data_IF_757752563837
#
_entry.id   IF_757752563837
#
_cell.length_a   1.000
_cell.length_b   1.000
_cell.length_c   1.000
_cell.angle_alpha   90.00
_cell.angle_beta   90.00
_cell.angle_gamma   90.00
#
_symmetry.space_group_name_H-M   'P 1'
#
loop_
_entity.id
_entity.type
_entity.pdbx_description
1 polymer ?
#
# COMPACT_ATOMS: atom_id res chain seq x y z
N UNK A 1 2.80 37.52 27.65
CA UNK A 1 2.99 37.84 26.19
C UNK A 1 2.67 36.29 25.67
N UNK A 2 1.26 35.85 24.94
CA UNK A 2 1.51 34.64 24.47
C UNK A 2 2.18 34.31 22.94
N UNK A 3 3.45 33.77 23.48
CA UNK A 3 4.30 33.37 21.91
C UNK A 3 3.15 32.70 20.75
N UNK A 4 3.01 33.13 19.88
CA UNK A 4 2.09 32.35 18.90
C UNK A 4 2.99 31.28 18.39
N UNK A 5 3.17 30.17 18.55
CA UNK A 5 3.46 28.70 18.35
C UNK A 5 3.00 28.35 16.90
N UNK A 6 4.27 28.25 15.93
CA UNK A 6 3.69 28.05 14.26
C UNK A 6 2.57 26.67 14.58
N UNK A 7 1.61 26.65 13.69
CA UNK A 7 0.87 25.21 13.38
C UNK A 7 1.65 23.83 12.85
N UNK A 8 3.12 24.91 11.95
CA UNK A 8 4.25 23.87 11.82
C UNK A 8 5.06 23.22 12.61
N UNK A 9 5.16 23.52 13.44
CA UNK A 9 5.65 22.82 15.09
C UNK A 9 5.05 22.22 15.94
N UNK A 10 3.57 22.40 16.23
CA UNK A 10 2.40 21.38 16.71
C UNK A 10 2.67 20.09 16.03
N UNK A 11 2.31 20.64 14.38
CA UNK A 11 2.44 19.08 13.75
C UNK A 11 3.68 18.52 13.69
N UNK A 12 4.31 19.06 13.49
CA UNK A 12 6.11 18.17 13.74
C UNK A 12 6.13 17.43 15.15
N UNK A 13 5.80 17.99 16.04
CA UNK A 13 5.73 17.07 17.28
C UNK A 13 4.75 16.34 17.29
N UNK A 14 3.67 16.53 16.57
CA UNK A 14 2.58 15.20 16.40
C UNK A 14 3.04 14.32 15.85
N UNK A 15 3.76 14.44 14.77
CA UNK A 15 4.34 13.29 14.02
C UNK A 15 4.98 12.44 14.88
N UNK A 16 5.76 12.66 15.47
CA UNK A 16 7.05 11.77 16.39
C UNK A 16 5.93 10.73 17.77
N UNK A 17 4.77 11.07 17.96
CA UNK A 17 4.10 10.43 18.74
C UNK A 17 3.86 9.48 18.34
N UNK A 18 4.20 8.02 18.70
CA UNK A 18 4.12 6.44 19.06
C UNK A 18 4.08 6.44 20.51
N UNK A 19 3.59 5.01 20.62
CA UNK A 19 3.20 4.49 22.10
C UNK A 19 4.42 5.08 22.92
N UNK A 20 5.60 4.31 22.43
CA UNK A 20 6.68 4.04 22.95
C UNK A 20 7.25 5.52 23.11
N UNK A 21 7.43 6.71 22.62
CA UNK A 21 7.90 8.37 22.61
C UNK A 21 6.71 8.53 23.63
N UNK A 22 5.31 8.24 23.56
CA UNK A 22 4.44 8.78 24.63
C UNK A 22 4.37 8.25 26.29
N UNK A 23 4.90 6.81 26.40
CA UNK A 23 5.44 6.21 27.47
C UNK A 23 6.82 6.78 28.26
N UNK A 24 7.77 7.05 27.28
CA UNK A 24 8.98 7.43 27.66
C UNK A 24 9.04 9.01 28.40
N UNK A 25 8.39 9.70 27.33
CA UNK A 25 7.76 11.27 27.88
C UNK A 25 7.22 11.46 28.89
N UNK A 26 5.99 10.45 29.12
CA UNK A 26 5.41 10.20 30.80
C UNK A 26 6.04 9.68 32.03
N UNK A 27 6.78 8.57 31.87
CA UNK A 27 7.76 8.41 32.51
C UNK A 27 9.01 9.44 33.34
N UNK A 28 9.36 10.17 32.00
CA UNK A 28 10.53 11.57 32.25
C UNK A 28 9.54 12.37 32.85
N UNK A 29 8.53 12.39 33.07
CA UNK A 29 8.28 13.29 33.61
C UNK A 29 6.87 13.24 34.87
N UNK A 30 7.63 11.54 35.45
CA UNK A 30 7.08 11.61 36.84
C UNK A 30 5.65 10.34 36.45
N UNK A 31 5.35 10.31 35.67
CA UNK A 31 4.30 9.13 35.28
C UNK A 31 4.87 8.12 35.75
N UNK A 32 4.03 7.05 36.17
CA UNK A 32 4.24 5.40 36.10
C UNK A 32 3.83 4.78 35.01
N UNK A 33 3.82 4.29 34.21
CA UNK A 33 3.41 3.86 32.55
C UNK A 33 3.80 2.18 33.36
N UNK A 34 2.65 1.20 32.93
CA UNK A 34 2.89 -0.20 33.03
C UNK A 34 3.57 -1.19 31.65
N UNK A 35 3.97 -2.10 32.25
CA UNK A 35 4.39 -2.91 30.96
C UNK A 35 3.30 -3.04 29.89
N UNK A 36 1.74 -3.10 30.45
CA UNK A 36 0.67 -2.91 29.44
C UNK A 36 0.45 -1.73 28.76
N UNK A 37 1.49 -0.83 28.71
CA UNK A 37 1.02 0.81 28.44
C UNK A 37 -0.36 1.48 29.14
N UNK A 38 -0.46 1.46 29.73
CA UNK A 38 -1.23 1.83 30.97
C UNK A 38 -0.53 2.75 32.09
N UNK A 39 -1.14 3.68 32.48
CA UNK A 39 -0.92 4.30 33.58
C UNK A 39 -1.12 3.93 34.74
N UNK A 40 -0.05 3.79 35.87
CA UNK A 40 0.13 2.90 37.21
C UNK A 40 -1.08 3.41 38.24
N UNK A 41 -0.92 4.99 38.05
CA UNK A 41 -2.17 5.78 39.13
C UNK A 41 -3.72 5.13 38.28
N UNK A 42 -3.93 4.77 37.26
CA UNK A 42 -5.07 4.86 36.81
C UNK A 42 -4.96 3.59 35.34
N UNK A 43 -5.31 2.52 35.97
CA UNK A 43 -5.40 1.59 35.00
C UNK A 43 -6.42 1.65 33.44
N UNK A 44 -7.27 2.55 34.02
CA UNK A 44 -8.16 2.59 33.01
C UNK A 44 -7.41 3.27 31.41
N UNK A 45 -6.54 4.27 31.70
CA UNK A 45 -5.77 5.01 30.93
C UNK A 45 -5.25 4.05 30.40
N UNK A 46 -5.26 3.94 28.64
CA UNK A 46 -4.03 3.22 28.02
C UNK A 46 -3.81 3.96 27.16
N UNK A 47 -2.46 3.40 26.37
CA UNK A 47 -1.74 4.09 25.32
C UNK A 47 -1.97 3.14 24.13
N UNK A 48 -2.40 3.90 22.88
CA UNK A 48 -2.30 2.66 21.73
C UNK A 48 -1.06 2.70 20.86
N UNK A 49 -0.97 1.66 19.81
CA UNK A 49 0.10 1.66 19.40
C UNK A 49 0.37 2.86 18.79
N UNK A 50 -0.25 3.89 18.22
CA UNK A 50 -0.15 5.03 17.25
C UNK A 50 -0.10 6.28 18.50
N UNK A 51 0.08 6.40 19.73
CA UNK A 51 0.39 7.04 20.50
C UNK A 51 -0.83 8.11 21.31
N UNK A 52 -2.09 7.79 21.41
CA UNK A 52 -3.29 8.13 21.38
C UNK A 52 -3.32 7.00 23.10
N UNK A 53 -3.99 8.21 23.52
CA UNK A 53 -4.32 7.63 25.19
C UNK A 53 -5.83 8.23 24.96
N UNK A 54 -6.20 6.24 25.84
CA UNK A 54 -7.42 6.06 25.78
C UNK A 54 -7.95 6.22 27.34
N UNK A 55 -8.87 7.29 28.14
CA UNK A 55 -9.38 6.09 29.31
C UNK A 55 -10.54 5.30 28.83
N UNK A 56 -11.35 4.77 29.13
CA UNK A 56 -11.82 3.72 29.55
C UNK A 56 -12.88 3.88 30.67
N UNK A 57 -12.30 4.45 32.29
CA UNK A 57 -13.09 4.92 33.27
C UNK A 57 -13.63 6.01 33.20
N UNK A 58 -14.22 6.74 34.28
CA UNK A 58 -14.41 8.54 34.57
C UNK A 58 -14.19 9.45 34.26
N UNK A 59 -12.92 9.59 33.90
CA UNK A 59 -11.92 10.78 34.20
C UNK A 59 -12.52 11.74 33.12
N UNK A 60 -12.11 13.20 33.15
CA UNK A 60 -12.42 14.34 32.48
C UNK A 60 -11.47 13.46 31.44
N UNK A 61 -10.83 12.57 30.95
CA UNK A 61 -10.13 13.27 29.79
C UNK A 61 -10.75 11.49 29.00
N UNK A 62 -11.60 12.01 27.94
CA UNK A 62 -12.57 10.86 26.79
C UNK A 62 -11.24 10.11 26.24
N UNK A 63 -10.10 10.36 25.88
CA UNK A 63 -8.81 10.25 24.94
C UNK A 63 -9.02 11.00 24.19
N UNK A 64 -7.18 11.24 23.21
CA UNK A 64 -6.74 12.49 22.90
C UNK A 64 -4.98 11.91 22.51
N UNK A 65 -4.54 12.90 21.82
CA UNK A 65 -3.15 12.89 22.03
C UNK A 65 -2.20 13.23 23.36
N UNK A 66 -1.16 13.45 23.28
CA UNK A 66 -0.26 13.58 24.62
C UNK A 66 -0.45 14.63 25.06
N UNK A 67 -0.55 15.88 24.16
CA UNK A 67 -1.19 17.43 24.25
C UNK A 67 -2.26 17.14 25.30
N UNK A 68 -2.96 16.89 24.68
CA UNK A 68 -4.47 16.66 25.10
C UNK A 68 -4.11 15.78 26.70
N UNK A 69 -3.72 15.16 26.43
CA UNK A 69 -3.76 14.34 28.23
C UNK A 69 -2.61 14.96 28.73
N UNK A 70 -1.62 16.23 28.69
CA UNK A 70 -0.67 17.22 29.14
C UNK A 70 -1.62 18.64 29.66
N UNK A 71 -2.51 18.93 28.96
CA UNK A 71 -3.81 19.45 28.76
C UNK A 71 -4.67 19.22 29.77
N UNK A 72 -5.01 18.25 30.33
CA UNK A 72 -5.90 18.20 31.10
C UNK A 72 -5.63 17.56 32.29
N UNK A 73 -4.41 16.89 32.38
CA UNK A 73 -3.54 16.03 33.36
C UNK A 73 -2.84 17.18 34.44
N UNK A 74 -2.28 18.29 33.21
CA UNK A 74 -1.14 18.77 34.24
C UNK A 74 -2.22 20.40 34.37
N UNK A 75 -3.26 20.31 33.88
CA UNK A 75 -3.87 21.81 33.64
C UNK A 75 -2.80 22.93 33.02
N UNK A 76 -2.66 22.38 32.09
CA UNK A 76 -1.82 23.85 31.01
C UNK A 76 -2.19 24.25 29.95
N UNK A 77 -2.23 25.00 29.57
CA UNK A 77 -2.25 25.62 28.19
C UNK A 77 -1.63 24.54 26.95
N UNK A 78 -1.96 24.37 25.79
CA UNK A 78 -1.57 23.59 24.79
C UNK A 78 -0.50 24.40 24.31
N UNK A 79 -0.25 25.73 24.59
CA UNK A 79 1.15 25.94 24.01
C UNK A 79 2.02 25.52 25.15
N UNK A 80 1.59 25.81 26.63
CA UNK A 80 2.75 25.24 27.43
C UNK A 80 2.72 23.90 27.20
N UNK A 81 2.11 23.21 26.94
CA UNK A 81 2.29 21.80 26.32
C UNK A 81 3.26 21.50 24.88
N UNK A 82 2.78 22.12 24.21
CA UNK A 82 3.82 22.05 23.66
C UNK A 82 5.34 22.70 23.57
N UNK A 83 5.88 23.35 24.08
CA UNK A 83 6.69 23.61 24.55
C UNK A 83 7.63 22.71 25.76
N UNK A 84 6.66 22.27 26.63
CA UNK A 84 7.08 21.19 26.98
C UNK A 84 7.51 19.82 26.50
N UNK A 85 6.83 19.45 25.62
CA UNK A 85 7.54 18.30 24.82
C UNK A 85 8.61 19.45 23.73
N UNK A 86 8.48 19.82 23.32
CA UNK A 86 9.80 20.55 22.31
C UNK A 86 10.84 20.84 23.22
N UNK A 87 10.61 21.37 24.10
CA UNK A 87 12.04 20.98 25.16
C UNK A 87 12.68 19.71 25.51
N UNK A 88 11.46 18.48 25.69
CA UNK A 88 12.29 17.34 25.87
C UNK A 88 12.92 16.79 24.87
N UNK A 89 12.66 17.10 23.34
CA UNK A 89 12.87 16.80 22.17
C UNK A 89 14.49 17.81 21.85
N UNK A 90 14.56 18.51 23.05
CA UNK A 90 15.66 19.80 22.73
C UNK A 90 15.43 20.45 20.89
N UNK A 91 14.13 20.92 20.60
CA UNK A 91 13.51 21.51 19.64
C UNK A 91 13.81 23.18 19.78
N UNK A 92 14.43 23.68 19.34
CA UNK A 92 14.90 25.26 19.83
C UNK A 92 13.49 25.83 19.39
N UNK A 93 12.77 26.65 20.66
CA UNK A 93 11.98 26.76 20.58
C UNK A 93 11.45 28.76 20.21
N UNK A 94 12.35 29.04 19.83
CA UNK A 94 12.90 30.57 20.00
C UNK A 94 13.18 31.49 18.33
N UNK A 95 12.79 30.35 17.24
CA UNK A 95 12.89 30.99 16.15
C UNK A 95 11.65 31.78 15.30
N UNK A 96 12.23 32.98 15.89
CA UNK A 96 11.07 34.15 14.88
C UNK A 96 12.40 34.69 14.11
N UNK A 97 12.13 33.75 13.03
CA UNK A 97 13.37 34.39 11.72
C UNK A 97 12.25 33.88 10.56
N UNK A 98 11.92 35.27 9.59
CA UNK A 98 11.58 35.01 7.96
C UNK A 98 12.59 33.90 7.36
N UNK A 99 12.00 33.13 6.89
CA UNK A 99 12.85 32.12 5.59
C UNK A 99 12.37 32.80 4.31
N UNK A 100 13.21 33.39 3.65
CA UNK A 100 12.96 33.32 2.41
C UNK A 100 13.42 32.04 1.61
N UNK A 101 12.35 31.85 0.56
CA UNK A 101 12.29 30.90 -0.45
C UNK A 101 13.32 30.34 -1.23
N UNK A 102 14.43 29.56 -0.50
CA UNK A 102 15.57 29.11 -1.19
C UNK A 102 16.06 28.38 0.12
N UNK A 103 15.64 27.01 0.47
CA UNK A 103 16.07 25.63 0.43
C UNK A 103 15.47 24.78 0.00
N UNK A 104 16.17 24.16 -0.57
CA UNK A 104 15.39 22.60 -1.33
C UNK A 104 15.67 21.48 -0.12
N UNK A 105 14.15 20.38 -0.28
CA UNK A 105 14.13 20.00 0.53
C UNK A 105 15.98 19.12 0.94
N UNK A 106 15.78 19.64 2.45
CA UNK A 106 17.00 18.47 2.90
C UNK A 106 15.71 16.99 3.61
N UNK A 107 16.61 16.11 1.37
CA UNK A 107 15.78 14.65 2.22
C UNK A 107 16.29 14.42 3.17
N UNK A 108 15.55 14.03 4.22
CA UNK A 108 15.85 13.09 5.73
C UNK A 108 16.64 11.63 4.92
N UNK A 109 17.98 11.75 5.15
CA UNK A 109 18.63 10.38 5.08
C UNK A 109 17.76 9.66 5.31
N UNK A 110 17.06 8.56 5.02
CA UNK A 110 16.21 7.87 5.37
C UNK A 110 17.29 6.59 6.29
N UNK A 111 16.78 6.94 7.60
CA UNK A 111 17.63 6.29 8.30
C UNK A 111 17.69 4.69 8.21
N UNK A 112 18.94 4.08 8.01
CA UNK A 112 19.15 3.71 7.06
C UNK A 112 18.43 2.00 8.05
N UNK A 113 17.99 1.39 7.28
CA UNK A 113 16.97 0.17 7.75
C UNK A 113 18.29 -0.21 9.38
N UNK A 114 18.04 -0.58 10.29
CA UNK A 114 19.01 -1.46 11.34
C UNK A 114 18.83 -3.09 10.74
N UNK A 115 18.41 -3.46 9.17
CA UNK A 115 18.50 -4.48 8.64
C UNK A 115 18.98 -4.49 7.43
N UNK A 116 19.48 -6.13 7.20
CA UNK A 116 20.17 -6.00 6.60
C UNK A 116 19.23 -6.83 5.14
N UNK A 117 18.92 -6.63 4.17
CA UNK A 117 17.82 -6.77 2.98
C UNK A 117 18.22 -8.29 2.62
N UNK A 118 19.33 -8.67 2.61
CA UNK A 118 19.90 -9.76 2.10
C UNK A 118 20.17 -10.82 2.96
N UNK A 119 20.52 -10.57 4.18
CA UNK A 119 20.33 -11.07 5.28
C UNK A 119 19.08 -11.48 6.15
N UNK A 120 17.78 -11.11 5.90
CA UNK A 120 16.81 -10.92 5.83
C UNK A 120 16.32 -12.06 4.69
N UNK A 121 16.47 -11.89 3.67
CA UNK A 121 15.82 -12.57 2.47
C UNK A 121 16.49 -13.87 2.89
N UNK A 122 17.89 -14.42 3.31
CA UNK A 122 18.08 -15.72 3.39
C UNK A 122 17.30 -16.04 4.69
N UNK A 123 16.99 -15.37 5.56
CA UNK A 123 16.14 -16.09 6.76
C UNK A 123 14.96 -16.31 6.31
N UNK A 124 14.53 -15.58 4.87
CA UNK A 124 13.02 -16.29 5.01
C UNK A 124 12.94 -17.21 3.73
N UNK A 125 14.27 -17.46 3.20
CA UNK A 125 14.41 -18.42 1.93
C UNK A 125 14.64 -20.22 2.48
N UNK A 126 15.12 -19.78 3.76
CA UNK A 126 15.40 -21.54 4.43
C UNK A 126 13.98 -22.06 4.78
N UNK A 127 12.82 -21.63 5.06
CA UNK A 127 11.73 -21.96 5.07
C UNK A 127 10.61 -21.81 3.87
N UNK A 128 11.52 -21.12 2.90
CA UNK A 128 10.17 -21.29 1.62
C UNK A 128 9.69 -22.48 0.94
N UNK A 129 10.01 -23.76 1.04
CA UNK A 129 9.70 -24.73 0.74
C UNK A 129 8.41 -25.21 1.92
N UNK A 130 8.56 -24.87 3.01
CA UNK A 130 7.60 -25.17 4.32
C UNK A 130 6.43 -25.56 3.58
N UNK A 131 5.61 -26.07 4.30
CA UNK A 131 4.01 -26.77 3.97
C UNK A 131 3.28 -25.38 4.71
N UNK A 132 4.02 -24.64 5.48
CA UNK A 132 2.77 -23.58 6.19
C UNK A 132 2.91 -22.23 4.88
N UNK A 133 4.31 -22.22 4.50
CA UNK A 133 4.71 -21.27 3.71
C UNK A 133 3.11 -21.30 2.39
N UNK A 134 3.51 -22.64 1.68
CA UNK A 134 2.46 -23.01 0.71
C UNK A 134 1.55 -23.01 0.71
N UNK A 135 1.16 -23.29 2.17
CA UNK A 135 -0.77 -22.93 2.48
C UNK A 135 -0.87 -21.62 2.36
N UNK A 136 0.09 -20.87 3.23
CA UNK A 136 -0.18 -19.49 3.28
C UNK A 136 -0.17 -18.56 1.73
N UNK A 137 0.50 -19.12 0.76
CA UNK A 137 -0.12 -18.67 -1.09
C UNK A 137 -0.92 -19.06 -1.48
N UNK A 138 -1.32 -20.28 -1.11
CA UNK A 138 -2.70 -20.87 -1.55
C UNK A 138 -4.06 -20.23 -0.63
N UNK A 139 -3.73 -19.40 0.66
CA UNK A 139 -4.52 -18.72 1.01
C UNK A 139 -4.64 -17.12 0.24
N UNK A 140 -3.70 -16.92 -0.38
CA UNK A 140 -3.30 -15.43 -1.13
C UNK A 140 -4.31 -15.76 -2.29
N UNK A 141 -4.75 -17.31 -3.12
CA UNK A 141 -5.31 -16.84 -3.87
C UNK A 141 -6.03 -18.37 -4.34
N UNK A 142 -7.23 -18.14 -5.15
CA UNK A 142 -8.29 -19.43 -5.34
C UNK A 142 -7.54 -20.70 -5.76
N UNK A 143 -7.30 -21.82 -4.70
CA UNK A 143 -6.58 -23.08 -4.96
C UNK A 143 -7.28 -23.25 -6.98
N UNK A 144 -8.19 -23.44 -6.92
CA UNK A 144 -8.86 -24.11 -8.26
C UNK A 144 -8.33 -23.46 -9.46
N UNK A 145 -7.91 -21.98 -9.26
CA UNK A 145 -7.17 -21.55 -10.44
C UNK A 145 -5.99 -21.61 -10.59
N UNK A 146 -5.15 -21.85 -9.40
CA UNK A 146 -3.89 -21.40 -9.17
C UNK A 146 -3.18 -22.82 -9.71
N UNK A 147 -3.86 -24.17 -9.45
CA UNK A 147 -3.45 -25.55 -10.08
C UNK A 147 -3.91 -25.25 -11.54
N UNK A 148 -4.33 -24.73 -11.88
CA UNK A 148 -4.30 -24.80 -13.43
C UNK A 148 -3.16 -24.11 -14.37
N UNK A 149 -2.78 -23.46 -13.23
CA UNK A 149 -1.82 -22.43 -13.84
C UNK A 149 0.19 -22.96 -13.77
N UNK A 150 0.67 -23.71 -15.34
CA UNK A 150 1.78 -24.06 -15.20
C UNK A 150 2.57 -23.51 -14.41
N UNK A 151 2.65 -22.42 -14.19
CA UNK A 151 3.91 -21.63 -13.64
C UNK A 151 3.95 -21.68 -12.58
N UNK A 152 2.91 -21.58 -11.70
CA UNK A 152 2.51 -21.07 -10.80
C UNK A 152 3.66 -21.33 -9.26
N UNK A 153 3.85 -22.86 -9.38
CA UNK A 153 4.69 -22.97 -8.10
C UNK A 153 6.52 -22.47 -8.30
N UNK A 154 6.80 -22.09 -9.86
CA UNK A 154 8.19 -21.54 -10.40
C UNK A 154 7.91 -20.25 -9.61
N UNK A 155 6.69 -19.39 -9.80
CA UNK A 155 6.55 -17.86 -9.25
C UNK A 155 6.55 -17.59 -7.61
N UNK A 156 5.80 -18.99 -7.10
CA UNK A 156 6.20 -19.21 -5.59
C UNK A 156 7.14 -18.79 -5.29
N UNK A 157 8.35 -20.08 -6.11
CA UNK A 157 9.76 -20.40 -5.91
C UNK A 157 10.42 -19.18 -6.14
N UNK A 158 9.99 -18.25 -6.99
CA UNK A 158 10.62 -16.98 -7.54
C UNK A 158 10.90 -15.50 -6.32
N UNK A 159 9.51 -15.22 -6.01
CA UNK A 159 9.45 -14.48 -5.32
C UNK A 159 8.70 -14.52 -3.73
N UNK A 160 8.53 -15.92 -3.20
CA UNK A 160 7.72 -15.99 -1.95
C UNK A 160 8.96 -16.47 -1.35
N UNK A 161 8.94 -15.81 0.06
CA UNK A 161 9.72 -16.51 1.04
C UNK A 161 8.77 -16.93 2.43
N UNK A 162 8.94 -17.27 3.86
CA UNK A 162 8.34 -17.21 5.52
C UNK A 162 8.84 -16.30 6.24
N UNK A 163 8.57 -15.36 6.68
CA UNK A 163 9.06 -14.94 7.87
C UNK A 163 8.41 -15.76 8.85
N UNK A 164 9.08 -16.68 9.77
CA UNK A 164 8.50 -17.30 10.91
C UNK A 164 8.15 -16.57 11.99
N UNK A 165 8.40 -15.36 12.41
CA UNK A 165 8.39 -14.39 13.44
C UNK A 165 6.65 -14.17 13.56
N UNK A 166 6.41 -13.63 11.95
CA UNK A 166 4.95 -13.28 11.65
C UNK A 166 4.36 -14.32 11.06
N UNK A 167 4.72 -15.54 11.35
CA UNK A 167 3.64 -16.67 10.75
C UNK A 167 3.23 -16.46 9.83
N UNK A 168 3.74 -15.74 8.53
CA UNK A 168 3.27 -14.92 6.98
C UNK A 168 4.54 -15.16 5.79
N UNK A 169 3.91 -15.15 5.08
CA UNK A 169 4.38 -15.13 3.73
C UNK A 169 4.87 -14.00 3.32
N UNK A 170 6.33 -13.99 2.50
CA UNK A 170 7.28 -12.23 2.53
C UNK A 170 7.10 -12.90 0.80
N UNK A 171 7.09 -11.68 0.33
CA UNK A 171 7.48 -11.55 -1.14
C UNK A 171 8.48 -10.16 -1.71
N UNK A 172 9.75 -10.94 -2.02
CA UNK A 172 10.56 -10.26 -2.53
C UNK A 172 11.09 -9.80 -3.70
N UNK A 173 10.93 -8.30 -4.24
CA UNK A 173 11.36 -7.31 -5.23
C UNK A 173 12.94 -7.41 -5.49
N UNK A 174 13.30 -7.87 -6.65
CA UNK A 174 14.83 -7.13 -7.25
C UNK A 174 14.84 -6.17 -8.40
N UNK A 175 15.83 -5.45 -8.90
CA UNK A 175 15.96 -4.93 -10.01
C UNK A 175 16.41 -5.63 -10.45
N UNK A 176 16.81 -5.15 -11.26
CA UNK A 176 17.44 -5.69 -12.72
C UNK A 176 18.76 -6.56 -12.70
N UNK A 177 19.66 -5.93 -11.82
CA UNK A 177 21.08 -6.64 -11.57
C UNK A 177 20.39 -7.35 -10.10
N UNK A 178 19.65 -7.93 -9.78
CA UNK A 178 19.38 -8.89 -8.91
C UNK A 178 19.69 -8.25 -7.26
N UNK A 179 19.57 -7.44 -7.26
CA UNK A 179 19.95 -6.42 -6.02
C UNK A 179 18.17 -6.50 -5.32
N UNK A 180 18.19 -6.94 -4.25
CA UNK A 180 16.86 -6.74 -3.55
C UNK A 180 16.58 -5.58 -2.83
N UNK A 181 15.32 -4.89 -3.44
CA UNK A 181 15.13 -3.40 -3.30
C UNK A 181 14.52 -3.40 -2.11
N UNK A 182 12.99 -4.43 -2.24
CA UNK A 182 12.30 -4.58 -1.09
C UNK A 182 11.80 -5.99 -1.20
N UNK A 183 11.41 -5.99 0.33
CA UNK A 183 10.65 -7.25 0.89
C UNK A 183 8.91 -7.00 1.42
N UNK A 184 8.29 -7.76 1.12
CA UNK A 184 6.97 -7.34 1.80
C UNK A 184 6.84 -8.61 2.60
N UNK A 185 6.53 -8.41 3.84
CA UNK A 185 4.93 -9.06 5.04
C UNK A 185 3.96 -8.88 4.37
N UNK A 186 3.39 -10.28 4.67
CA UNK A 186 1.76 -10.40 4.50
C UNK A 186 1.63 -10.30 5.72
N UNK A 187 0.40 -9.83 5.84
CA UNK A 187 -0.49 -9.83 7.85
C UNK A 187 0.79 -10.11 8.90
N UNK A 188 1.67 -8.93 8.91
CA UNK A 188 2.39 -8.55 9.93
C UNK A 188 1.70 -9.18 11.29
N UNK A 189 2.95 -9.12 12.34
CA UNK A 189 2.44 -9.45 13.80
C UNK A 189 2.10 -7.66 14.41
N UNK A 190 2.31 -7.26 13.61
CA UNK A 190 2.30 -5.12 14.18
C UNK A 190 1.00 -5.22 13.48
N UNK A 191 0.00 -6.18 12.66
CA UNK A 191 -1.73 -5.83 12.46
C UNK A 191 -1.07 -5.22 11.11
N UNK A 192 -0.24 -4.73 10.18
CA UNK A 192 0.25 -4.01 9.20
C UNK A 192 0.36 -5.43 7.68
N UNK A 193 -1.56 -5.12 7.27
CA UNK A 193 -1.86 -5.82 6.05
C UNK A 193 -0.22 -5.84 5.05
N UNK A 194 0.26 -5.51 4.53
CA UNK A 194 1.59 -5.45 3.69
C UNK A 194 2.58 -4.51 4.48
N UNK A 195 3.35 -4.93 5.41
CA UNK A 195 4.75 -4.32 6.00
C UNK A 195 5.82 -4.42 5.27
N UNK A 196 6.43 -3.62 4.51
CA UNK A 196 7.42 -3.11 3.63
C UNK A 196 8.53 -2.82 3.98
N UNK A 197 9.63 -3.56 3.86
CA UNK A 197 10.96 -3.67 4.24
C UNK A 197 11.76 -3.47 3.16
N UNK A 198 12.86 -2.56 3.23
CA UNK A 198 13.78 -1.43 2.49
C UNK A 198 12.53 -0.47 1.42
N UNK A 199 12.95 -0.51 0.14
CA UNK A 199 12.04 0.77 -0.53
C UNK A 199 10.74 0.97 -0.82
N UNK A 200 10.26 1.62 0.12
CA UNK A 200 8.69 1.89 -0.10
C UNK A 200 8.10 2.76 -1.53
N UNK A 201 9.41 2.67 -2.35
CA UNK A 201 8.92 3.52 -3.24
C UNK A 201 9.46 2.95 -4.76
N UNK A 202 9.92 1.49 -4.68
CA UNK A 202 10.70 0.86 -5.61
C UNK A 202 9.65 0.19 -6.11
N UNK A 203 9.14 0.72 -8.17
CA UNK A 203 8.33 0.47 -8.84
C UNK A 203 9.14 -0.77 -9.29
N UNK A 204 8.50 -1.88 -9.11
CA UNK A 204 8.88 -3.55 -9.76
C UNK A 204 8.48 -3.18 -10.80
N UNK A 205 9.34 -4.24 -12.26
CA UNK A 205 8.44 -4.23 -13.69
C UNK A 205 9.36 -5.19 -14.44
N UNK A 206 8.66 -5.58 -14.90
CA UNK A 206 8.89 -7.13 -15.66
C UNK A 206 8.35 -6.77 -17.36
N UNK A 207 8.75 -6.21 -17.78
CA UNK A 207 8.35 -5.49 -19.32
C UNK A 207 8.79 -6.00 -20.22
N UNK A 208 8.29 -7.07 -20.77
CA UNK A 208 8.89 -7.86 -22.31
C UNK A 208 8.95 -6.88 -23.41
N UNK A 209 10.17 -7.36 -24.37
CA UNK A 209 10.00 -6.64 -25.57
C UNK A 209 9.55 -6.56 -26.37
N UNK A 210 8.82 -8.20 -26.85
CA UNK A 210 7.95 -8.51 -27.58
C UNK A 210 6.32 -8.12 -27.30
N UNK A 211 6.06 -7.17 -26.10
CA UNK A 211 4.64 -6.72 -25.77
C UNK A 211 3.94 -5.66 -26.26
N UNK A 212 3.38 -5.58 -26.91
CA UNK A 212 2.75 -4.05 -26.77
C UNK A 212 2.10 -3.59 -26.25
N UNK A 213 1.16 -4.79 -25.03
CA UNK A 213 0.20 -4.05 -24.34
C UNK A 213 1.23 -4.16 -22.76
N UNK A 214 1.23 -3.43 -21.55
CA UNK A 214 2.08 -3.69 -20.32
C UNK A 214 1.17 -3.30 -19.20
N UNK A 215 0.74 -4.15 -18.55
CA UNK A 215 -0.39 -3.90 -17.16
C UNK A 215 0.83 -3.06 -16.35
N UNK A 216 -0.58 -1.53 -15.60
CA UNK A 216 0.19 -1.19 -14.59
C UNK A 216 -1.16 -1.85 -13.44
N UNK A 217 -0.52 -2.30 -12.62
CA UNK A 217 -1.07 -3.10 -11.20
C UNK A 217 -0.84 -2.32 -9.97
N UNK A 218 -1.72 -2.66 -8.97
CA UNK A 218 -1.65 -1.82 -7.70
C UNK A 218 -1.82 -2.77 -6.14
N UNK A 219 -0.52 -3.13 -6.23
CA UNK A 219 -0.09 -3.95 -4.92
C UNK A 219 0.81 -5.09 -5.33
N UNK A 220 0.77 -6.09 -3.78
CA UNK A 220 1.92 -7.03 -3.83
C UNK A 220 1.59 -8.54 -4.69
N UNK A 221 0.34 -8.75 -4.43
CA UNK A 221 -0.59 -9.83 -5.04
C UNK A 221 -0.28 -9.77 -6.16
N UNK A 222 -0.87 -8.78 -7.10
CA UNK A 222 -0.88 -8.40 -8.18
C UNK A 222 0.52 -8.59 -8.86
N UNK A 223 1.86 -8.72 -8.68
CA UNK A 223 2.77 -8.77 -9.30
C UNK A 223 2.68 -10.20 -9.23
N UNK A 224 2.35 -11.04 -8.27
CA UNK A 224 2.58 -12.53 -8.48
C UNK A 224 1.58 -12.68 -9.57
N UNK A 225 0.04 -12.19 -9.72
CA UNK A 225 -0.82 -12.75 -10.66
C UNK A 225 0.04 -12.48 -12.21
N UNK A 226 0.53 -11.29 -12.35
CA UNK A 226 1.08 -11.08 -13.88
C UNK A 226 2.50 -11.69 -14.02
N UNK A 227 2.86 -12.24 -13.26
CA UNK A 227 4.23 -13.61 -13.47
C UNK A 227 3.33 -15.01 -14.05
N UNK A 228 2.14 -15.12 -13.04
CA UNK A 228 1.37 -16.44 -13.39
C UNK A 228 0.77 -15.99 -14.64
N UNK A 229 0.71 -15.04 -15.03
CA UNK A 229 -0.25 -14.77 -16.56
C UNK A 229 0.75 -14.73 -17.48
N UNK A 230 1.69 -14.28 -17.27
CA UNK A 230 3.53 -13.80 -18.08
C UNK A 230 2.74 -12.70 -18.64
N UNK A 231 2.08 -11.98 -18.09
CA UNK A 231 2.28 -10.53 -18.59
C UNK A 231 3.17 -9.63 -18.43
N UNK A 232 3.18 -8.56 -19.50
CA UNK A 232 3.91 -7.26 -19.33
C UNK A 232 3.30 -6.52 -18.21
N UNK A 233 3.99 -6.03 -17.24
CA UNK A 233 3.40 -4.99 -16.51
C UNK A 233 4.60 -4.50 -15.35
N UNK A 234 3.85 -3.26 -14.97
CA UNK A 234 4.20 -2.72 -13.91
C UNK A 234 3.47 -2.44 -12.16
N UNK A 235 3.80 -2.22 -11.27
CA UNK A 235 3.28 -2.64 -10.19
C UNK A 235 4.02 -1.64 -9.28
N UNK A 236 3.02 -0.85 -8.56
CA UNK A 236 3.06 0.15 -7.91
C UNK A 236 2.38 -0.31 -5.99
N UNK A 237 4.00 0.00 -5.28
CA UNK A 237 2.83 -0.73 -3.78
C UNK A 237 2.24 0.63 -3.39
N UNK A 238 1.80 1.39 -3.86
CA UNK A 238 0.26 2.47 -3.35
C UNK A 238 0.43 3.52 -4.19
N UNK A 239 -0.49 3.98 -4.28
CA UNK A 239 -1.02 4.69 -5.50
C UNK A 239 -0.37 6.10 -5.49
N UNK A 240 0.19 6.53 -4.57
CA UNK A 240 0.82 7.55 -3.79
C UNK A 240 2.30 7.62 -4.99
N UNK A 241 2.30 6.64 -4.98
CA UNK A 241 3.54 6.07 -5.99
C UNK A 241 3.58 6.67 -7.22
N UNK A 242 2.53 6.37 -7.48
CA UNK A 242 1.37 6.87 -8.80
C UNK A 242 1.18 7.93 -9.40
N UNK A 243 0.61 8.37 -8.30
CA UNK A 243 0.51 10.00 -7.92
C UNK A 243 2.03 10.80 -8.40
N UNK A 244 3.00 10.39 -7.93
CA UNK A 244 4.43 11.13 -7.19
C UNK A 244 5.17 10.50 -8.42
N UNK A 245 4.74 9.85 -9.26
CA UNK A 245 5.73 9.54 -10.47
C UNK A 245 7.54 10.05 -10.91
N UNK A 246 6.82 11.55 -11.49
CA UNK A 246 7.94 12.51 -11.62
C UNK A 246 9.31 12.40 -10.19
N UNK A 247 8.81 11.87 -9.42
CA UNK A 247 9.68 12.17 -8.02
C UNK A 247 10.68 10.58 -7.86
N UNK A 248 10.07 9.32 -8.76
CA UNK A 248 10.52 8.18 -8.71
C UNK A 248 12.05 8.11 -9.39
N UNK A 249 12.93 7.51 -8.29
CA UNK A 249 14.41 7.58 -9.19
C UNK A 249 14.16 6.28 -10.32
N UNK A 250 13.23 5.53 -10.39
CA UNK A 250 13.21 4.07 -11.04
C UNK A 250 12.42 4.58 -12.21
N UNK A 251 11.80 5.91 -12.37
CA UNK A 251 10.64 6.21 -13.25
C UNK A 251 11.05 6.24 -14.79
N UNK A 252 12.06 7.22 -15.01
CA UNK A 252 12.99 7.22 -16.24
C UNK A 252 12.80 6.34 -16.78
N UNK A 253 14.00 5.15 -16.45
CA UNK A 253 14.09 3.80 -16.91
C UNK A 253 12.70 3.26 -17.52
N UNK A 254 11.91 3.20 -16.40
CA UNK A 254 10.40 2.09 -17.15
C UNK A 254 9.75 3.11 -17.85
N UNK A 255 10.03 4.50 -18.08
CA UNK A 255 9.13 5.09 -19.17
C UNK A 255 9.90 5.11 -20.15
N UNK A 256 10.96 4.61 -20.74
CA UNK A 256 11.55 4.76 -21.68
C UNK A 256 11.47 3.27 -22.29
N UNK A 257 11.09 1.94 -21.42
CA UNK A 257 10.60 0.98 -21.93
C UNK A 257 9.45 1.19 -21.89
N UNK A 258 8.42 1.71 -21.86
CA UNK A 258 6.99 1.97 -22.14
C UNK A 258 6.65 2.31 -23.78
N UNK A 259 8.12 3.40 -24.09
CA UNK A 259 7.87 4.08 -25.01
C UNK A 259 7.13 3.63 -26.52
N UNK A 260 6.14 3.75 -27.17
CA UNK A 260 5.14 2.96 -28.14
C UNK A 260 4.52 1.76 -27.77
N UNK A 261 4.73 1.82 -26.57
CA UNK A 261 3.26 0.36 -25.96
C UNK A 261 2.05 1.05 -25.32
N UNK A 262 1.08 0.42 -25.00
CA UNK A 262 0.02 0.97 -24.43
C UNK A 262 0.61 0.10 -23.14
N UNK A 263 0.18 1.17 -21.88
CA UNK A 263 -0.20 1.34 -20.66
C UNK A 263 -1.22 1.00 -20.12
N UNK A 264 -1.94 -0.44 -19.97
CA UNK A 264 -3.56 -0.90 -19.62
C UNK A 264 -3.29 -0.71 -17.79
N UNK A 265 -4.20 0.19 -17.45
CA UNK A 265 -4.33 0.28 -15.71
C UNK A 265 -5.31 -0.30 -15.43
N UNK A 266 -5.20 -1.37 -14.79
CA UNK A 266 -5.98 -2.25 -14.03
C UNK A 266 -6.13 -1.18 -12.64
N UNK A 267 -7.55 -0.39 -12.18
CA UNK A 267 -7.77 0.69 -11.71
C UNK A 267 -8.42 -0.26 -10.35
N UNK A 268 -7.82 -0.52 -9.19
CA UNK A 268 -8.72 -1.22 -7.89
C UNK A 268 -10.53 -0.13 -8.07
N UNK A 269 -10.91 -0.33 -7.51
CA UNK A 269 -12.14 -0.25 -7.09
C UNK A 269 -12.18 0.77 -6.24
N UNK A 270 -11.71 2.01 -6.41
CA UNK A 270 -12.18 3.10 -5.24
C UNK A 270 -11.29 4.47 -5.55
N UNK A 271 -11.54 5.51 -5.18
CA UNK A 271 -11.97 6.99 -5.80
C UNK A 271 -9.77 7.56 -5.75
N UNK A 272 -8.97 6.50 -5.19
CA UNK A 272 -7.67 6.77 -4.43
C UNK A 272 -6.93 6.46 -5.79
N UNK A 273 -6.85 5.47 -6.16
CA UNK A 273 -6.61 4.81 -7.43
C UNK A 273 -7.19 5.54 -8.71
N UNK A 274 -8.27 5.89 -8.97
CA UNK A 274 -8.63 6.60 -9.86
C UNK A 274 -8.10 7.73 -10.18
N UNK A 275 -7.36 8.47 -8.99
CA UNK A 275 -6.81 9.52 -9.17
C UNK A 275 -5.12 9.38 -9.11
N UNK A 276 -5.13 8.37 -9.50
CA UNK A 276 -3.77 7.96 -10.12
C UNK A 276 -3.31 8.53 -11.91
N UNK A 277 -5.11 8.28 -12.42
CA UNK A 277 -5.03 8.23 -13.88
C UNK A 277 -4.21 9.73 -14.61
N UNK A 278 -4.79 10.63 -13.95
CA UNK A 278 -4.16 12.22 -14.63
C UNK A 278 -2.69 12.28 -14.48
N UNK A 279 -2.22 11.77 -13.27
CA UNK A 279 -0.77 11.85 -13.12
C UNK A 279 -0.22 11.16 -14.10
N UNK A 280 -0.74 9.84 -14.42
CA UNK A 280 0.21 9.28 -15.01
C UNK A 280 0.11 9.43 -16.66
N UNK A 281 -1.02 9.89 -17.05
CA UNK A 281 -1.37 10.30 -18.45
C UNK A 281 -0.23 11.47 -18.66
N UNK A 282 0.10 12.26 -17.46
CA UNK A 282 0.46 13.49 -17.61
C UNK A 282 2.24 13.28 -18.05
N UNK A 283 2.85 11.74 -17.50
CA UNK A 283 4.06 11.57 -17.36
C UNK A 283 4.89 10.87 -18.44
N UNK A 284 3.23 10.51 -19.02
CA UNK A 284 3.32 9.23 -20.51
C UNK A 284 2.95 10.23 -21.81
N UNK A 285 2.32 11.32 -21.84
CA UNK A 285 1.97 12.04 -23.12
C UNK A 285 3.28 12.25 -24.35
N UNK A 286 2.61 11.80 -25.37
CA UNK A 286 3.58 11.14 -26.44
C UNK A 286 4.69 10.41 -26.09
N UNK A 287 4.69 9.62 -24.93
CA UNK A 287 5.30 8.42 -24.97
C UNK A 287 4.68 6.81 -25.11
N UNK A 288 3.51 7.09 -24.58
CA UNK A 288 2.59 5.30 -24.10
C UNK A 288 1.01 5.72 -24.66
N UNK A 289 0.32 5.12 -25.24
CA UNK A 289 -1.15 5.40 -25.36
C UNK A 289 -1.22 4.91 -23.26
N UNK A 290 -2.46 5.21 -23.20
CA UNK A 290 -2.94 5.10 -21.45
C UNK A 290 -4.10 4.64 -21.46
N UNK A 291 -4.94 3.64 -21.32
CA UNK A 291 -6.03 2.80 -21.16
C UNK A 291 -6.17 2.71 -20.30
N UNK A 292 -7.25 3.17 -19.16
CA UNK A 292 -7.62 3.18 -17.68
C UNK A 292 -8.88 1.76 -17.88
N UNK A 293 -8.60 0.79 -17.55
CA UNK A 293 -9.41 -0.65 -17.25
C UNK A 293 -10.26 -0.76 -15.43
N UNK A 294 -11.04 0.29 -15.81
CA UNK A 294 -11.87 -0.16 -14.37
C UNK A 294 -12.15 -1.50 -14.19
N UNK A 295 -11.90 -1.98 -12.26
CA UNK A 295 -11.99 -3.51 -12.12
C UNK A 295 -13.76 -4.43 -12.01
N UNK A 296 -14.71 -3.07 -12.12
CA UNK A 296 -16.18 -3.20 -12.14
C UNK A 296 -16.43 -3.24 -14.39
N UNK A 297 -15.61 -2.38 -15.38
CA UNK A 297 -16.38 -3.20 -16.15
C UNK A 297 -15.30 -3.96 -16.90
N UNK A 298 -14.25 -4.75 -16.10
CA UNK A 298 -13.51 -5.63 -16.56
C UNK A 298 -14.93 -7.37 -16.08
N UNK A 299 -14.98 -7.14 -14.33
CA UNK A 299 -15.95 -7.77 -13.93
C UNK A 299 -16.76 -7.85 -14.90
N UNK A 300 -18.10 -7.00 -15.52
CA UNK A 300 -18.94 -6.77 -16.50
C UNK A 300 -18.95 -7.39 -17.76
N UNK A 301 -17.42 -6.95 -18.50
CA UNK A 301 -17.08 -7.30 -19.42
C UNK A 301 -16.90 -9.48 -19.46
N UNK A 302 -16.06 -9.64 -18.28
CA UNK A 302 -16.25 -11.21 -18.28
C UNK A 302 -17.55 -11.72 -18.11
N UNK A 303 -18.42 -11.95 -16.98
CA UNK A 303 -19.85 -12.30 -16.74
C UNK A 303 -20.63 -12.55 -18.16
N UNK A 304 -20.70 -11.09 -19.02
CA UNK A 304 -21.07 -10.88 -20.33
C UNK A 304 -20.34 -11.78 -21.25
N UNK A 305 -19.32 -12.31 -21.59
CA UNK A 305 -18.44 -13.04 -22.22
C UNK A 305 -18.98 -14.47 -21.81
N UNK A 306 -18.58 -14.80 -20.37
CA UNK A 306 -19.45 -15.95 -19.81
C UNK A 306 -21.14 -16.41 -20.15
N UNK A 307 -21.73 -15.39 -20.34
CA UNK A 307 -22.68 -15.62 -21.13
C UNK A 307 -23.68 -15.63 -22.15
N UNK A 308 -22.29 -15.78 -23.02
CA UNK A 308 -22.96 -15.43 -24.32
C UNK A 308 -21.77 -16.29 -25.46
N UNK A 309 -21.34 -17.83 -24.49
CA UNK A 309 -21.97 -19.15 -24.69
C UNK A 309 -23.35 -19.46 -24.86
N UNK A 310 -23.66 -20.34 -26.04
CA UNK A 310 -24.40 -20.62 -26.98
C UNK A 310 -26.01 -20.75 -26.31
N UNK A 311 -26.20 -20.50 -24.99
CA UNK A 311 -27.45 -20.72 -24.27
C UNK A 311 -27.74 -18.98 -24.16
N UNK A 312 -28.87 -18.67 -24.76
CA UNK A 312 -29.77 -17.15 -24.74
C UNK A 312 -28.97 -16.16 -24.75
N UNK A 313 -29.37 -15.72 -26.15
CA UNK A 313 -29.51 -14.54 -27.04
C UNK A 313 -30.73 -13.52 -26.84
N UNK A 314 -31.22 -13.93 -26.15
CA UNK A 314 -32.87 -13.31 -25.90
C UNK A 314 -32.46 -12.08 -24.64
N UNK A 315 -31.65 -12.80 -23.69
CA UNK A 315 -31.44 -12.04 -22.47
C UNK A 315 -30.22 -10.61 -22.36
N UNK A 316 -29.77 -10.46 -23.62
CA UNK A 316 -28.68 -9.63 -23.98
C UNK A 316 -28.71 -7.80 -23.47
N UNK A 317 -29.97 -7.30 -23.56
CA UNK A 317 -29.79 -5.96 -23.48
C UNK A 317 -30.61 -5.90 -22.23
N UNK A 318 -31.45 -6.48 -21.38
CA UNK A 318 -32.04 -6.24 -20.38
C UNK A 318 -31.36 -6.95 -19.35
N UNK A 319 -30.50 -8.00 -19.18
CA UNK A 319 -29.21 -8.22 -18.07
C UNK A 319 -28.02 -6.92 -18.10
N UNK A 320 -27.97 -5.96 -19.14
CA UNK A 320 -26.89 -5.41 -19.29
C UNK A 320 -26.51 -4.35 -18.44
N UNK A 321 -28.10 -3.44 -18.52
CA UNK A 321 -28.22 -2.31 -17.78
C UNK A 321 -28.54 -2.57 -16.24
N UNK A 322 -29.44 -4.01 -15.79
CA UNK A 322 -29.81 -4.50 -14.71
C UNK A 322 -28.56 -5.06 -13.67
N UNK A 323 -27.88 -6.19 -14.55
CA UNK A 323 -26.29 -6.61 -13.57
C UNK A 323 -25.44 -5.11 -13.79
N UNK A 324 -25.15 -4.32 -14.68
CA UNK A 324 -24.21 -3.25 -13.79
C UNK A 324 -24.68 -2.08 -12.81
N UNK A 325 -25.61 -1.66 -12.74
CA UNK A 325 -25.89 -0.91 -11.35
C UNK A 325 -26.29 -1.71 -10.14
N UNK A 326 -26.81 -3.31 -10.73
CA UNK A 326 -26.55 -3.87 -8.87
C UNK A 326 -25.64 -4.50 -8.64
N UNK A 327 -24.39 -4.59 -9.97
CA UNK A 327 -22.97 -4.48 -9.73
C UNK A 327 -22.20 -3.59 -9.33
N UNK A 328 -22.73 -2.15 -9.45
CA UNK A 328 -22.18 -1.19 -8.89
C UNK A 328 -22.65 -0.88 -7.40
N UNK A 329 -23.90 -1.16 -7.22
CA UNK A 329 -24.06 -0.89 -5.69
C UNK A 329 -23.49 -2.17 -4.48
N UNK A 330 -22.88 -3.37 -5.44
CA UNK A 330 -22.37 -4.71 -4.54
C UNK A 330 -21.20 -4.64 -4.64
N UNK A 331 -20.57 -3.66 -5.41
CA UNK A 331 -19.00 -4.20 -5.51
C UNK A 331 -18.39 -3.57 -4.31
N UNK A 332 -17.60 -4.37 -3.31
CA UNK A 332 -17.07 -3.90 -1.95
C UNK A 332 -16.05 -2.61 -2.61
N UNK A 333 -16.07 -1.27 -1.66
CA UNK A 333 -15.28 -0.62 -1.65
C UNK A 333 -13.60 -1.27 -2.16
N UNK A 334 -12.57 -0.66 -2.89
CA UNK A 334 -10.88 -1.58 -3.04
C UNK A 334 -11.10 -2.94 -3.39
N UNK A 335 -12.22 -3.11 -4.69
CA UNK A 335 -12.04 -4.25 -5.12
C UNK A 335 -10.82 -4.47 -6.32
N UNK A 336 -10.24 -5.74 -6.10
CA UNK A 336 -8.78 -5.45 -6.65
C UNK A 336 -9.05 -6.25 -7.94
N UNK A 337 -7.24 -6.26 -8.32
CA UNK A 337 -7.24 -7.66 -9.68
C UNK A 337 -7.52 -8.82 -9.22
N UNK A 338 -6.66 -8.95 -7.40
CA UNK A 338 -6.90 -10.17 -6.85
C UNK A 338 -7.83 -11.37 -6.99
N UNK A 339 -8.88 -10.25 -6.27
CA UNK A 339 -10.90 -10.31 -5.97
C UNK A 339 -10.93 -10.85 -7.42
N UNK A 340 -10.88 -10.10 -8.42
CA UNK A 340 -11.29 -10.84 -9.99
C UNK A 340 -10.84 -11.96 -10.43
N UNK A 341 -9.14 -12.08 -10.23
CA UNK A 341 -8.48 -13.32 -10.52
C UNK A 341 -9.21 -14.65 -9.54
N UNK A 342 -9.54 -14.61 -8.45
CA UNK A 342 -9.84 -14.81 -7.19
C UNK A 342 -11.12 -15.74 -7.32
N UNK A 343 -12.35 -15.02 -8.46
CA UNK A 343 -13.54 -14.99 -8.19
C UNK A 343 -13.73 -15.76 -9.83
N UNK A 344 -12.38 -15.69 -10.56
CA UNK A 344 -12.58 -16.42 -11.72
C UNK A 344 -12.39 -17.91 -11.61
N UNK A 345 -12.97 -19.48 -12.48
CA UNK A 345 -12.60 -19.99 -12.72
C UNK A 345 -11.50 -20.93 -13.46
N UNK A 346 -11.19 -19.88 -14.75
CA UNK A 346 -10.31 -20.17 -15.63
C UNK A 346 -9.51 -18.63 -16.19
N UNK A 347 -8.63 -18.57 -16.56
CA UNK A 347 -7.36 -17.67 -16.47
C UNK A 347 -7.91 -17.49 -17.81
N UNK A 348 -7.82 -17.87 -18.73
CA UNK A 348 -8.32 -17.21 -20.58
C UNK A 348 -9.68 -16.52 -20.12
N UNK A 349 -10.40 -16.56 -19.48
CA UNK A 349 -11.53 -15.79 -19.78
C UNK A 349 -10.78 -14.56 -19.09
N UNK A 350 -9.83 -14.17 -17.87
CA UNK A 350 -9.69 -13.03 -18.03
C UNK A 350 -8.74 -12.80 -18.64
N UNK A 351 -7.77 -13.00 -19.29
CA UNK A 351 -6.92 -12.85 -20.24
C UNK A 351 -7.85 -12.18 -21.92
N UNK A 352 -8.82 -12.66 -22.40
CA UNK A 352 -9.60 -12.74 -23.64
C UNK A 352 -10.90 -11.11 -22.98
N UNK A 353 -11.33 -11.49 -21.68
CA UNK A 353 -11.80 -9.98 -21.24
C UNK A 353 -10.81 -8.98 -21.26
N UNK A 354 -9.64 -8.82 -20.82
CA UNK A 354 -8.42 -7.75 -20.72
C UNK A 354 -8.69 -7.30 -22.15
N UNK A 355 -8.39 -8.44 -23.01
CA UNK A 355 -8.05 -8.09 -24.11
C UNK A 355 -8.97 -7.57 -25.21
N UNK A 356 -10.23 -7.71 -25.03
CA UNK A 356 -11.54 -7.20 -25.43
C UNK A 356 -11.47 -5.51 -24.92
N UNK A 357 -11.24 -5.16 -24.01
CA UNK A 357 -11.45 -4.24 -23.10
C UNK A 357 -10.43 -2.84 -24.47
N UNK A 358 -9.29 -3.55 -23.81
CA UNK A 358 -7.91 -2.74 -24.86
C UNK A 358 -8.83 -2.77 -25.88
N UNK A 359 -8.83 -3.40 -27.10
CA UNK A 359 -9.23 -3.01 -28.37
C UNK A 359 -10.14 -2.32 -28.50
N UNK A 360 -11.20 -2.24 -27.62
CA UNK A 360 -12.83 -1.87 -27.46
C UNK A 360 -12.52 -0.29 -27.30
N UNK A 361 -11.05 0.03 -26.54
CA UNK A 361 -10.80 1.61 -26.46
C UNK A 361 -9.60 1.94 -27.26
N UNK A 362 -9.46 1.47 -28.28
CA UNK A 362 -8.34 1.71 -29.31
C UNK A 362 -9.11 1.91 -30.51
N UNK A 363 -10.99 1.10 -30.64
CA UNK A 363 -11.60 1.35 -31.64
C UNK A 363 -12.08 2.87 -31.66
N UNK A 364 -12.47 3.14 -30.22
CA UNK A 364 -12.54 4.75 -30.17
C UNK A 364 -11.77 6.45 -30.49
#
# INVERSE_FOLDING_TARGET
MSAYIEPKLKEHIKSLFDREFVSEFLIFNGYDVTRDFKLASNQSISIARNGYIKDFGNSNFQGGDLLDFLQVFENISLNSAIQKVANYLNVDTTIKAEFVATAKPIKKEDDKPKYNLEDLNRLFEIEKSSYRNKQLFLELFNSNIIKKIQNSEDVFLKFCGYSKRDDSLTITLKDDNNNIQTIVIRKSIDGIKWKTLGSKTFIYSNIKNNSDVVFAVYGMSEILICEMLEFSYIAFQSDSIAKNLSNNPSWNIIKEKLKGKILALLLDYDDSCRDTIKPIKKELLNYSLVVDIEMIDLLHTRIFINATTPLNEMYRENAKAYKMDKLKNEMPKGYDFRDLFNSSFDVEDIKYSLEKMITGELEK
#
